data_IF_270809395691
#
_entry.id   IF_270809395691
#
_cell.length_a   1.000
_cell.length_b   1.000
_cell.length_c   1.000
_cell.angle_alpha   90.00
_cell.angle_beta   90.00
_cell.angle_gamma   90.00
#
_symmetry.space_group_name_H-M   'P 1'
#
loop_
_entity.id
_entity.type
_entity.pdbx_description
1 polymer ?
#
# COMPACT_ATOMS: atom_id res chain seq x y z
N UNK A 1 -1.52 -16.07 4.93
CA UNK A 1 -0.51 -15.02 5.45
C UNK A 1 -1.35 -14.56 6.98
N UNK A 2 -0.83 -14.51 7.94
CA UNK A 2 -1.79 -13.67 9.25
C UNK A 2 -1.57 -12.64 9.06
N UNK A 3 -2.05 -11.45 9.69
CA UNK A 3 -1.68 -9.93 9.98
C UNK A 3 -0.24 -9.83 10.24
N UNK A 4 0.14 -10.59 11.57
CA UNK A 4 1.68 -10.54 12.07
C UNK A 4 2.59 -10.51 11.28
N UNK A 5 2.40 -11.23 9.61
CA UNK A 5 3.04 -11.58 8.73
C UNK A 5 2.94 -10.07 7.37
N UNK A 6 1.94 -9.16 7.53
CA UNK A 6 1.49 -8.50 6.74
C UNK A 6 2.34 -7.16 7.08
N UNK A 7 3.22 -6.84 6.54
CA UNK A 7 4.35 -5.95 6.95
C UNK A 7 4.03 -4.41 6.53
N UNK A 8 3.79 -3.41 7.42
CA UNK A 8 3.23 -1.70 6.78
C UNK A 8 4.45 -1.12 7.26
N UNK A 9 4.80 -0.14 6.43
CA UNK A 9 5.67 0.66 6.75
C UNK A 9 4.96 2.29 6.70
N UNK A 10 5.59 3.25 7.67
CA UNK A 10 4.62 4.34 7.75
C UNK A 10 5.86 5.36 7.41
N UNK A 11 5.86 6.33 6.65
CA UNK A 11 6.94 7.41 6.36
C UNK A 11 5.93 8.93 6.62
N UNK A 12 6.43 9.93 7.19
CA UNK A 12 5.90 10.55 7.15
C UNK A 12 7.15 11.50 8.56
N UNK A 13 7.33 13.08 8.22
CA UNK A 13 8.19 13.83 9.17
C UNK A 13 7.28 14.44 10.45
N UNK A 14 6.13 13.62 10.37
CA UNK A 14 5.57 14.48 11.73
C UNK A 14 5.35 13.25 12.38
N UNK A 15 6.21 13.48 13.61
CA UNK A 15 6.81 12.12 14.34
C UNK A 15 4.96 11.72 15.42
N UNK A 16 4.02 12.56 15.61
CA UNK A 16 2.86 12.51 15.86
C UNK A 16 1.40 11.60 15.13
N UNK A 17 1.93 11.98 14.07
CA UNK A 17 1.37 10.83 12.87
C UNK A 17 1.85 9.42 12.71
N UNK A 18 3.40 9.23 13.03
CA UNK A 18 3.84 8.00 12.83
C UNK A 18 3.86 7.45 14.16
N UNK A 19 2.99 7.98 14.78
CA UNK A 19 2.85 7.48 16.42
C UNK A 19 1.52 6.92 16.04
N UNK A 20 0.55 7.59 15.58
CA UNK A 20 -0.89 7.30 15.38
C UNK A 20 -1.31 6.37 14.74
N UNK A 21 -0.14 6.13 13.48
CA UNK A 21 -0.58 5.17 12.83
C UNK A 21 -0.25 4.03 12.99
N UNK A 22 0.98 3.90 13.79
CA UNK A 22 1.59 3.01 14.62
C UNK A 22 0.61 1.90 15.81
N UNK A 23 0.41 2.59 16.60
CA UNK A 23 0.00 2.42 17.58
C UNK A 23 -1.79 1.62 16.83
N UNK A 24 -2.16 2.15 16.13
CA UNK A 24 -4.02 1.59 15.13
C UNK A 24 -3.53 0.86 14.65
N UNK A 25 -2.57 0.67 13.37
CA UNK A 25 -2.26 -0.48 13.14
C UNK A 25 -1.67 -1.78 14.13
N UNK A 26 -0.44 -1.79 14.95
CA UNK A 26 -0.29 -2.67 15.73
C UNK A 26 -1.24 -2.90 16.15
N UNK A 27 -2.29 -2.23 16.69
CA UNK A 27 -3.66 -2.66 18.02
C UNK A 27 -4.44 -3.64 16.79
N UNK A 28 -4.11 -3.75 15.10
CA UNK A 28 -4.94 -4.43 14.50
C UNK A 28 -4.05 -6.02 14.44
N UNK A 29 -3.00 -5.92 14.91
CA UNK A 29 -1.99 -7.08 14.36
C UNK A 29 -1.45 -6.94 13.21
N UNK A 30 -1.03 -6.09 12.72
CA UNK A 30 0.23 -5.71 12.04
C UNK A 30 1.20 -5.36 12.47
N UNK A 31 2.51 -5.88 11.28
CA UNK A 31 3.68 -5.33 11.53
C UNK A 31 4.01 -4.15 11.27
N UNK A 32 4.29 -3.24 11.71
CA UNK A 32 4.74 -1.69 11.57
C UNK A 32 5.71 -1.77 12.16
N UNK A 33 6.88 -0.48 10.92
CA UNK A 33 7.81 0.34 11.20
C UNK A 33 7.27 1.18 10.47
N UNK A 34 8.54 2.24 11.28
CA UNK A 34 7.83 3.56 10.51
C UNK A 34 9.47 4.64 10.16
N UNK A 35 9.51 5.38 10.08
CA UNK A 35 10.45 6.02 8.96
C UNK A 35 10.38 7.34 8.92
N UNK A 36 10.77 8.62 9.88
CA UNK A 36 10.92 9.93 9.94
C UNK A 36 11.27 10.58 8.27
N UNK A 37 11.28 10.45 7.31
CA UNK A 37 12.04 10.97 5.87
C UNK A 37 11.72 10.40 4.68
N UNK A 38 11.93 10.83 4.02
CA UNK A 38 11.83 9.92 2.62
C UNK A 38 13.32 9.24 2.26
N UNK A 39 14.69 9.08 2.81
CA UNK A 39 15.47 8.53 2.59
C UNK A 39 15.32 7.21 3.37
N UNK A 40 15.18 7.83 4.95
CA UNK A 40 15.22 6.53 5.84
C UNK A 40 13.89 6.14 5.72
N UNK A 41 12.81 6.22 5.14
CA UNK A 41 11.83 5.47 4.85
C UNK A 41 12.46 4.59 3.65
N UNK A 42 13.31 5.12 2.28
CA UNK A 42 13.53 3.85 1.60
C UNK A 42 14.75 2.93 1.94
N UNK A 43 15.51 3.36 3.25
CA UNK A 43 16.63 2.46 3.63
C UNK A 43 15.64 0.67 4.38
N UNK A 44 14.74 1.92 5.30
CA UNK A 44 13.81 0.90 5.59
C UNK A 44 13.17 0.11 5.26
N UNK A 45 12.59 0.12 4.00
CA UNK A 45 11.74 -0.31 2.69
C UNK A 45 12.57 -1.29 2.58
N UNK A 46 14.25 -1.55 2.46
CA UNK A 46 14.89 -2.25 1.45
C UNK A 46 15.09 -3.27 2.43
N UNK A 47 15.21 -3.18 3.93
CA UNK A 47 15.40 -3.79 4.75
C UNK A 47 14.44 -4.96 5.86
N UNK A 48 13.26 -4.32 5.44
CA UNK A 48 11.69 -4.39 5.79
C UNK A 48 11.02 -5.05 5.07
N UNK A 49 11.09 -4.58 3.66
CA UNK A 49 10.27 -5.65 2.31
C UNK A 49 8.48 -5.39 3.06
N UNK A 50 8.20 -4.23 3.28
CA UNK A 50 6.96 -4.30 3.35
C UNK A 50 6.00 -4.77 2.24
N UNK A 51 4.67 -5.28 3.03
CA UNK A 51 3.38 -5.16 1.71
C UNK A 51 2.62 -4.02 1.38
N UNK A 52 3.10 -3.30 2.62
CA UNK A 52 2.04 -1.77 1.97
C UNK A 52 2.76 -0.33 2.51
N UNK A 53 2.82 0.19 2.04
CA UNK A 53 4.11 1.71 2.61
C UNK A 53 2.73 2.89 2.38
N UNK A 54 2.98 3.77 3.40
CA UNK A 54 1.65 5.13 4.05
C UNK A 54 3.23 5.40 3.90
N UNK A 55 2.89 6.62 2.95
CA UNK A 55 3.92 7.76 2.82
C UNK A 55 3.48 9.09 2.35
N UNK A 56 3.78 10.21 3.17
CA UNK A 56 3.13 11.55 3.17
C UNK A 56 4.19 12.31 2.06
N UNK A 57 3.29 12.76 1.49
CA UNK A 57 3.44 13.54 -0.20
C UNK A 57 4.45 14.43 0.38
N UNK A 58 4.65 15.55 1.26
CA UNK A 58 4.61 16.74 1.80
C UNK A 58 5.71 16.59 2.87
N UNK A 59 6.93 16.48 2.19
CA UNK A 59 7.89 16.06 3.42
C UNK A 59 9.29 17.06 2.40
N UNK A 60 10.37 17.29 3.73
CA UNK A 60 11.34 17.81 3.13
C UNK A 60 12.30 17.42 2.26
N UNK A 61 13.32 17.44 1.46
CA UNK A 61 13.84 17.16 1.06
C UNK A 61 13.57 16.17 -0.29
N UNK A 62 13.10 15.04 0.02
CA UNK A 62 12.85 14.29 -0.96
C UNK A 62 11.21 13.81 -0.73
N UNK A 63 10.00 14.66 -1.33
CA UNK A 63 8.74 14.39 -0.85
C UNK A 63 7.97 12.79 -1.28
N UNK A 64 7.18 12.44 -0.56
CA UNK A 64 6.81 11.25 -1.10
C UNK A 64 6.46 10.61 -2.34
N UNK A 65 6.08 11.54 -3.02
CA UNK A 65 6.30 10.99 -4.44
C UNK A 65 7.25 10.78 -5.47
N UNK A 66 8.48 11.24 -4.80
CA UNK A 66 9.80 10.84 -4.94
C UNK A 66 10.48 9.58 -4.60
N UNK A 67 9.86 9.50 -2.89
CA UNK A 67 10.26 8.10 -2.65
C UNK A 67 9.21 6.82 -3.55
N UNK A 68 8.02 7.18 -3.85
CA UNK A 68 7.66 6.25 -4.41
C UNK A 68 8.02 5.58 -5.45
N UNK A 69 8.36 6.74 -6.47
CA UNK A 69 9.11 6.38 -7.48
C UNK A 69 10.33 5.56 -7.55
N UNK A 70 11.34 5.99 -6.32
CA UNK A 70 12.52 5.59 -6.29
C UNK A 70 12.54 3.99 -5.74
N UNK A 71 11.36 3.94 -4.87
CA UNK A 71 10.98 2.17 -4.55
C UNK A 71 10.52 1.39 -5.47
N UNK A 72 9.52 2.19 -6.88
CA UNK A 72 8.77 1.57 -7.86
C UNK A 72 10.06 0.68 -8.88
N UNK A 73 11.68 1.34 -8.55
CA UNK A 73 12.39 1.45 -9.58
C UNK A 73 12.77 -0.05 -8.99
N UNK A 74 12.68 -0.51 -7.32
CA UNK A 74 13.61 -1.31 -7.22
C UNK A 74 12.46 -2.52 -7.69
N UNK A 75 12.84 -3.43 -8.35
CA UNK A 75 12.22 -5.15 -8.75
C UNK A 75 11.16 -5.64 -7.69
N UNK A 76 12.03 -5.76 -6.03
CA UNK A 76 10.74 -6.35 -5.65
C UNK A 76 9.58 -5.56 -5.10
N UNK A 77 9.88 -4.40 -4.92
CA UNK A 77 8.79 -3.79 -4.61
C UNK A 77 7.56 -3.60 -5.57
N UNK A 78 7.95 -4.09 -6.84
CA UNK A 78 6.55 -4.04 -7.96
C UNK A 78 5.39 -4.06 -7.59
N UNK A 79 5.28 -5.27 -6.47
CA UNK A 79 3.52 -5.52 -6.29
C UNK A 79 3.08 -4.95 -4.95
N UNK A 80 4.03 -4.08 -3.77
CA UNK A 80 4.21 -3.24 -2.96
C UNK A 80 3.13 -2.49 -3.07
N UNK A 81 2.03 -2.36 -1.96
CA UNK A 81 0.79 -0.89 -2.49
C UNK A 81 1.25 -0.32 -1.73
N UNK A 82 1.43 1.17 -2.41
CA UNK A 82 1.84 2.60 -1.73
C UNK A 82 0.70 3.22 -1.79
N UNK A 83 0.52 3.65 -0.40
CA UNK A 83 -0.90 4.73 -0.19
C UNK A 83 -0.13 5.82 0.21
N UNK A 84 -0.65 7.22 -0.08
CA UNK A 84 -0.51 8.33 0.05
C UNK A 84 -1.47 9.27 0.88
N UNK A 85 -0.07 10.12 2.15
CA UNK A 85 -1.10 10.56 2.67
C UNK A 85 -1.17 11.86 2.57
N UNK A 86 -1.76 12.77 2.70
CA UNK A 86 -1.89 14.01 1.84
C UNK A 86 -2.49 14.98 2.46
N UNK A 87 -2.17 16.30 2.75
CA UNK A 87 -2.96 17.25 3.64
C UNK A 87 -4.10 17.74 2.62
N UNK A 88 -3.91 17.86 1.56
CA UNK A 88 -5.18 18.06 0.61
C UNK A 88 -4.74 17.63 -0.68
N UNK A 89 -6.07 17.28 -1.21
CA UNK A 89 -6.03 16.85 -2.97
C UNK A 89 -6.02 17.64 -3.52
N UNK A 90 -4.92 17.94 -4.82
CA UNK A 90 -5.23 18.63 -5.46
C UNK A 90 -4.60 17.71 -6.44
N UNK A 91 -5.43 18.28 -7.52
CA UNK A 91 -5.61 17.55 -8.66
C UNK A 91 -4.27 17.22 -9.50
N UNK A 92 -3.32 17.92 -9.60
CA UNK A 92 -2.00 17.35 -10.15
C UNK A 92 -1.00 16.78 -8.98
N UNK A 93 -1.42 17.02 -8.22
CA UNK A 93 -0.71 15.92 -7.30
C UNK A 93 -1.16 14.51 -7.38
N UNK A 94 -2.54 14.43 -7.26
CA UNK A 94 -2.71 13.44 -7.81
C UNK A 94 -2.17 12.30 -8.95
N UNK A 95 -2.73 13.16 -9.89
CA UNK A 95 -2.13 12.68 -11.26
C UNK A 95 -0.67 12.36 -10.67
N UNK A 96 0.11 13.29 -10.15
CA UNK A 96 2.04 12.96 -10.00
C UNK A 96 1.79 11.77 -9.18
N UNK A 97 1.07 11.14 -8.47
CA UNK A 97 0.91 10.47 -7.35
C UNK A 97 0.70 9.19 -7.91
N UNK A 98 0.04 9.15 -8.94
CA UNK A 98 -0.31 7.89 -9.61
C UNK A 98 0.44 7.82 -10.87
N UNK A 99 1.42 8.91 -10.94
CA UNK A 99 2.08 8.30 -12.18
C UNK A 99 3.24 7.82 -11.70
N UNK A 100 3.81 8.36 -10.44
CA UNK A 100 4.98 7.98 -9.59
C UNK A 100 5.03 6.57 -9.74
N UNK A 101 3.40 5.84 -9.63
CA UNK A 101 3.48 4.19 -9.30
C UNK A 101 2.42 3.99 -7.49
N UNK A 102 2.17 4.97 -7.49
CA UNK A 102 1.27 5.01 -6.27
C UNK A 102 -0.18 4.19 -6.23
N UNK A 103 -1.17 3.94 -5.58
CA UNK A 103 -2.09 2.94 -6.15
C UNK A 103 -3.35 3.73 -5.36
N UNK A 104 -3.17 4.74 -4.22
CA UNK A 104 -4.59 4.89 -3.47
C UNK A 104 -3.33 6.60 -2.80
N UNK A 105 -4.66 7.19 -2.20
CA UNK A 105 -4.11 8.14 -1.32
C UNK A 105 -5.29 8.64 -0.41
N UNK A 106 -4.37 8.63 0.83
CA UNK A 106 -5.65 9.69 2.13
C UNK A 106 -5.29 10.56 2.15
N UNK A 107 -6.52 11.83 2.42
CA UNK A 107 -6.83 12.82 3.09
C UNK A 107 -6.53 12.73 4.30
N UNK A 108 -5.41 13.76 5.00
CA UNK A 108 -5.40 14.46 6.12
C UNK A 108 -6.46 15.35 6.79
N UNK A 109 -6.99 15.25 8.17
CA UNK A 109 -6.36 14.54 8.63
C UNK A 109 -6.96 13.03 8.70
N UNK A 110 -5.58 12.33 9.88
CA UNK A 110 -6.43 10.38 9.19
C UNK A 110 -7.94 10.22 9.76
N UNK A 111 -8.13 9.61 9.45
CA UNK A 111 -9.46 8.90 10.23
C UNK A 111 -8.99 7.39 10.81
N UNK A 112 -8.62 7.08 11.43
CA UNK A 112 -7.98 5.52 11.98
C UNK A 112 -8.76 5.08 11.87
N UNK A 113 -10.22 4.98 11.48
CA UNK A 113 -10.99 4.11 11.45
C UNK A 113 -11.18 3.33 9.89
N UNK A 114 -11.03 4.58 8.94
CA UNK A 114 -11.26 4.59 7.80
C UNK A 114 -9.96 4.08 7.05
N UNK A 115 -8.90 4.40 8.07
CA UNK A 115 -7.35 3.86 7.47
C UNK A 115 -7.15 2.74 7.43
N UNK A 116 -7.66 2.22 8.91
CA UNK A 116 -8.19 0.70 9.52
C UNK A 116 -8.88 -0.32 8.55
N UNK A 117 -9.78 0.35 7.97
CA UNK A 117 -10.93 -0.34 6.74
C UNK A 117 -10.20 -0.94 5.24
N UNK A 118 -9.44 0.03 5.26
CA UNK A 118 -8.38 0.08 3.74
C UNK A 118 -7.42 -0.77 3.74
N UNK A 119 -7.19 -0.30 4.98
CA UNK A 119 -5.80 -1.54 4.95
C UNK A 119 -5.88 -2.91 5.16
N UNK A 120 -7.58 -3.18 5.97
CA UNK A 120 -7.70 -4.12 5.74
C UNK A 120 -8.33 -5.10 4.76
N UNK A 121 -8.91 -4.21 3.97
CA UNK A 121 -9.56 -4.60 2.71
C UNK A 121 -8.29 -4.90 1.36
N UNK A 122 -7.10 -4.07 1.35
CA UNK A 122 -5.66 -4.37 0.96
C UNK A 122 -5.50 -6.21 1.52
N UNK A 123 -5.23 -5.99 2.58
CA UNK A 123 -4.82 -7.18 3.45
C UNK A 123 -5.40 -8.09 3.13
N UNK A 124 -6.83 -8.28 3.06
CA UNK A 124 -7.49 -9.42 2.73
C UNK A 124 -7.69 -9.82 1.08
N UNK A 125 -7.92 -8.98 0.13
CA UNK A 125 -7.59 -9.28 -0.92
C UNK A 125 -6.39 -9.89 -1.42
N UNK A 126 -5.25 -9.58 -0.89
CA UNK A 126 -3.66 -10.45 -1.04
C UNK A 126 -4.05 -11.70 -0.42
N UNK A 127 -4.19 -11.76 0.50
CA UNK A 127 -4.62 -12.93 1.38
C UNK A 127 -5.41 -14.22 -0.02
N UNK A 128 -6.64 -13.31 0.21
CA UNK A 128 -7.80 -14.21 -0.68
C UNK A 128 -6.77 -14.41 -2.02
N UNK A 129 -6.15 -13.43 -2.70
CA UNK A 129 -5.21 -13.89 -3.76
C UNK A 129 -4.27 -14.90 -3.90
N UNK A 130 -3.25 -14.98 -2.94
CA UNK A 130 -2.57 -16.03 -2.62
C UNK A 130 -3.39 -17.39 -2.52
N UNK A 131 -4.70 -17.54 -1.99
CA UNK A 131 -5.12 -18.44 -1.64
C UNK A 131 -5.61 -18.92 -3.02
N UNK A 132 -6.16 -18.09 -3.94
CA UNK A 132 -6.78 -18.31 -5.01
C UNK A 132 -5.61 -18.85 -5.97
N UNK A 133 -4.58 -18.28 -6.12
CA UNK A 133 -3.13 -18.63 -6.74
C UNK A 133 -2.64 -20.24 -6.94
N UNK A 134 -3.28 -20.66 -5.28
CA UNK A 134 -2.45 -21.83 -5.25
C UNK A 134 -3.94 -22.77 -5.36
N UNK A 135 -5.16 -22.92 -5.50
CA UNK A 135 -6.18 -22.89 -6.16
C UNK A 135 -6.02 -23.17 -7.36
N UNK A 136 -6.03 -22.15 -7.97
CA UNK A 136 -5.85 -21.91 -9.51
C UNK A 136 -4.21 -22.81 -10.36
N UNK A 137 -3.22 -22.96 -9.03
CA UNK A 137 -2.47 -23.77 -9.97
C UNK A 137 -3.15 -25.40 -10.23
N UNK A 138 -3.52 -25.61 -9.34
CA UNK A 138 -4.37 -27.20 -9.79
C UNK A 138 -5.48 -27.40 -10.68
N UNK A 139 -5.84 -26.21 -10.92
CA UNK A 139 -7.25 -26.25 -11.64
C UNK A 139 -6.83 -25.71 -12.98
N UNK A 140 -5.47 -25.07 -13.10
CA UNK A 140 -5.15 -23.97 -14.28
C UNK A 140 -5.39 -24.55 -15.43
N UNK A 141 -5.52 -25.79 -15.61
CA UNK A 141 -5.38 -26.47 -16.95
C UNK A 141 -7.07 -26.58 -17.50
N UNK A 142 -7.85 -26.45 -16.54
CA UNK A 142 -9.67 -25.97 -16.57
C UNK A 142 -9.71 -24.89 -17.14
N UNK A 143 -9.15 -23.57 -16.66
CA UNK A 143 -9.58 -22.47 -17.13
C UNK A 143 -9.06 -21.96 -18.50
N UNK A 144 -10.47 -21.09 -18.35
CA UNK A 144 -10.10 -20.35 -19.86
C UNK A 144 -10.25 -19.03 -19.70
N UNK A 145 -8.91 -18.32 -19.74
CA UNK A 145 -8.98 -17.48 -19.13
C UNK A 145 -9.87 -16.49 -19.21
N UNK A 146 -11.17 -16.24 -19.56
CA UNK A 146 -11.53 -15.29 -20.23
C UNK A 146 -12.20 -14.83 -18.57
N UNK A 147 -12.23 -15.20 -18.24
CA UNK A 147 -12.56 -14.27 -17.23
C UNK A 147 -11.48 -13.98 -16.50
N UNK A 148 -11.78 -13.53 -16.33
CA UNK A 148 -11.22 -12.35 -15.84
C UNK A 148 -11.28 -11.71 -16.47
N UNK A 149 -12.07 -10.97 -16.76
CA UNK A 149 -11.77 -10.38 -15.84
C UNK A 149 -12.97 -9.47 -15.46
N UNK A 150 -13.18 -9.90 -15.65
CA UNK A 150 -13.81 -9.46 -14.45
C UNK A 150 -13.84 -8.81 -14.25
N UNK A 151 -13.47 -8.58 -13.95
CA UNK A 151 -13.79 -8.28 -13.64
C UNK A 151 -13.88 -7.51 -13.30
N UNK A 152 -14.04 -7.10 -13.75
CA UNK A 152 -13.53 -6.66 -13.24
C UNK A 152 -13.58 -6.91 -12.72
N UNK A 153 -14.54 -5.94 -12.89
CA UNK A 153 -15.09 -5.94 -12.49
C UNK A 153 -15.42 -5.81 -12.47
N UNK A 154 -15.08 -5.44 -12.68
CA UNK A 154 -15.60 -5.38 -12.27
C UNK A 154 -15.03 -5.15 -12.45
N UNK A 155 -15.30 -4.98 -13.03
CA UNK A 155 -15.07 -4.98 -12.61
C UNK A 155 -14.81 -5.53 -12.53
N UNK A 156 -14.50 -5.70 -12.86
CA UNK A 156 -14.60 -6.08 -12.62
C UNK A 156 -14.52 -6.42 -12.63
N UNK A 157 -14.78 -5.86 -13.33
CA UNK A 157 -14.63 -6.98 -12.46
C UNK A 157 -14.64 -7.23 -13.31
N UNK A 158 -14.46 -7.22 -13.75
CA UNK A 158 -14.76 -7.02 -13.30
C UNK A 158 -14.37 -7.95 -13.94
N UNK A 159 -14.81 -7.41 -13.68
CA UNK A 159 -14.52 -7.80 -13.11
C UNK A 159 -14.65 -8.30 -13.06
N UNK A 160 -15.09 -7.71 -13.42
CA UNK A 160 -15.08 -8.09 -12.86
C UNK A 160 -15.39 -8.18 -12.96
#
# INVERSE_FOLDING_TARGET
>A
MSKTEFKVLAIDDEKDILLLLKYNLESEGYHVKTASSGKEGIKVAEEFNPDLILVDIMMPEIDGIEVCRRIREIDKFTSTYILFLTARVEEYSEVAAFDAGGDDYITKPIKPRALISRINSFYKRKSSNESSKKVVKIKNLLIDKESYVVKLDDKEVFFP
#
